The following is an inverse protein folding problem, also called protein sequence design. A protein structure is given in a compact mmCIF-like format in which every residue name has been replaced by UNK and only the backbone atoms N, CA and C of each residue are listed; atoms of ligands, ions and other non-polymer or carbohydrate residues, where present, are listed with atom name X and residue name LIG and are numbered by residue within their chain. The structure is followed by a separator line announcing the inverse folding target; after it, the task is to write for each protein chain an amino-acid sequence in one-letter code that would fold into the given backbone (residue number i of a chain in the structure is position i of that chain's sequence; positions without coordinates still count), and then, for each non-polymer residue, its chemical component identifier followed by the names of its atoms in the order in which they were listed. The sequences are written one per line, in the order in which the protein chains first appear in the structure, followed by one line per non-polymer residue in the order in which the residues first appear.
data_IF_310920696824
#
_entry.id   IF_310920696824
#
_cell.length_a   1.000
_cell.length_b   1.000
_cell.length_c   1.000
_cell.angle_alpha   90.00
_cell.angle_beta   90.00
_cell.angle_gamma   90.00
#
_symmetry.space_group_name_H-M   'P 1'
#
loop_
_entity.id
_entity.type
_entity.pdbx_description
1 polymer ?
#
# COMPACT_ATOMS: atom_id res chain seq x y z
N UNK A 1 -21.24 -48.92 2.18
CA UNK A 1 -20.15 -50.09 0.98
C UNK A 1 -18.92 -49.19 1.14
N UNK A 2 -18.49 -47.80 0.68
CA UNK A 2 -17.08 -47.41 0.63
C UNK A 2 -16.57 -47.10 2.15
N UNK A 3 -17.56 -47.07 3.41
CA UNK A 3 -16.98 -47.22 4.62
C UNK A 3 -16.76 -48.51 5.28
N UNK A 4 -16.91 -49.24 4.96
CA UNK A 4 -16.78 -50.80 5.64
C UNK A 4 -15.48 -51.64 4.77
N UNK A 5 -15.33 -51.22 3.10
CA UNK A 5 -14.29 -51.42 2.39
C UNK A 5 -13.43 -50.74 3.13
N UNK A 6 -13.24 -49.46 3.87
CA UNK A 6 -11.89 -48.58 4.23
C UNK A 6 -11.76 -49.02 5.71
N UNK A 7 -12.79 -49.93 6.59
CA UNK A 7 -12.58 -50.07 7.69
C UNK A 7 -11.79 -51.80 7.65
N UNK A 8 -12.25 -52.59 6.34
CA UNK A 8 -11.19 -53.66 6.02
C UNK A 8 -10.00 -53.46 5.94
N UNK A 9 -10.12 -52.67 4.87
CA UNK A 9 -8.66 -52.03 4.63
C UNK A 9 -7.57 -51.13 5.89
N UNK A 10 -8.51 -51.17 7.06
CA UNK A 10 -7.29 -50.30 7.89
C UNK A 10 -6.61 -51.83 8.99
N UNK A 11 -7.82 -52.50 8.95
CA UNK A 11 -7.72 -54.24 9.49
C UNK A 11 -6.42 -54.73 8.88
N UNK A 12 -6.47 -54.81 7.87
CA UNK A 12 -5.81 -55.84 6.50
C UNK A 12 -4.49 -54.88 6.96
N UNK A 13 -4.09 -53.71 6.86
CA UNK A 13 -2.68 -52.43 6.67
C UNK A 13 -2.38 -52.86 8.30
N UNK A 14 -2.94 -52.86 9.69
CA UNK A 14 -2.34 -53.08 10.78
C UNK A 14 -2.20 -54.38 11.17
N UNK A 15 -2.69 -55.41 9.94
CA UNK A 15 -2.20 -56.63 10.12
C UNK A 15 -1.36 -57.07 9.14
N UNK A 16 -1.00 -56.50 8.15
CA UNK A 16 0.07 -56.72 7.09
C UNK A 16 1.51 -55.64 7.73
N UNK A 17 0.93 -54.90 8.65
CA UNK A 17 2.41 -54.23 9.26
C UNK A 17 2.45 -54.75 10.55
N UNK A 18 2.28 -55.74 11.08
CA UNK A 18 3.15 -56.85 12.09
C UNK A 18 4.58 -56.48 11.87
N UNK A 19 5.39 -55.39 11.15
CA UNK A 19 6.72 -55.19 10.91
C UNK A 19 7.17 -53.88 11.93
N UNK A 20 8.31 -54.47 12.73
CA UNK A 20 8.98 -54.62 13.74
C UNK A 20 8.46 -52.47 13.99
N UNK A 21 7.85 -52.22 15.02
CA UNK A 21 7.44 -50.36 15.12
C UNK A 21 8.77 -50.07 15.20
N UNK A 22 10.20 -50.21 15.45
CA UNK A 22 11.16 -49.89 14.99
C UNK A 22 11.53 -48.94 13.52
N UNK A 23 11.20 -50.13 12.84
CA UNK A 23 11.41 -50.09 11.46
C UNK A 23 10.21 -48.83 11.06
N UNK A 24 8.83 -48.76 11.28
CA UNK A 24 8.09 -48.00 11.42
C UNK A 24 8.37 -46.49 11.74
N UNK A 25 8.54 -46.52 13.27
CA UNK A 25 9.19 -45.33 13.52
C UNK A 25 10.59 -44.75 12.63
N UNK A 26 11.35 -45.44 12.43
CA UNK A 26 12.63 -45.03 11.63
C UNK A 26 12.25 -44.67 10.56
N UNK A 27 11.35 -45.06 9.32
CA UNK A 27 10.74 -44.83 8.40
C UNK A 27 9.84 -43.20 8.81
N UNK A 28 9.46 -43.11 9.54
CA UNK A 28 8.69 -41.67 10.22
C UNK A 28 9.83 -40.83 10.16
N UNK A 29 10.64 -40.96 11.15
CA UNK A 29 11.56 -39.99 11.23
C UNK A 29 12.20 -39.60 10.21
N UNK A 30 12.75 -40.78 9.06
CA UNK A 30 13.53 -40.13 8.12
C UNK A 30 12.56 -39.37 6.94
N UNK A 31 11.40 -39.60 6.77
CA UNK A 31 10.15 -39.11 6.17
C UNK A 31 10.29 -37.28 6.78
N UNK A 32 10.03 -37.51 8.29
CA UNK A 32 10.33 -35.89 8.80
C UNK A 32 11.45 -35.51 8.49
N UNK A 33 12.58 -35.61 8.76
CA UNK A 33 13.65 -35.18 8.13
C UNK A 33 13.92 -34.82 6.52
N UNK A 34 13.62 -35.96 5.54
CA UNK A 34 13.44 -35.50 3.92
C UNK A 34 11.94 -34.12 3.73
N UNK A 35 11.12 -33.89 4.56
CA UNK A 35 10.29 -33.30 4.67
C UNK A 35 10.67 -31.68 4.93
N UNK A 36 11.89 -31.78 6.26
CA UNK A 36 12.53 -30.51 6.87
C UNK A 36 13.17 -30.36 5.96
N UNK A 37 14.19 -31.14 5.42
CA UNK A 37 15.31 -30.83 4.63
C UNK A 37 15.13 -29.85 3.65
N UNK A 38 13.89 -30.05 2.81
CA UNK A 38 13.56 -29.14 1.53
C UNK A 38 13.74 -28.04 2.12
N UNK A 39 13.00 -27.48 3.23
CA UNK A 39 12.62 -26.01 3.27
C UNK A 39 13.83 -25.74 4.18
N UNK A 40 14.68 -26.40 4.73
CA UNK A 40 16.05 -25.87 5.62
C UNK A 40 17.12 -25.81 4.56
N UNK A 41 16.99 -26.62 3.89
CA UNK A 41 18.20 -26.42 2.49
C UNK A 41 17.71 -25.04 1.49
N UNK A 42 16.52 -24.68 0.99
CA UNK A 42 16.10 -23.83 0.75
C UNK A 42 16.04 -22.30 1.14
N UNK A 43 16.27 -22.42 2.71
CA UNK A 43 16.71 -21.12 3.71
C UNK A 43 18.11 -20.93 3.70
N UNK A 44 18.71 -21.76 3.83
CA UNK A 44 20.30 -21.75 3.96
C UNK A 44 21.26 -21.67 2.18
N UNK A 45 20.38 -21.94 1.77
CA UNK A 45 21.08 -22.07 0.34
C UNK A 45 20.42 -20.03 -0.07
N UNK A 46 19.91 -19.52 0.07
CA UNK A 46 19.53 -18.31 0.18
C UNK A 46 18.32 -18.02 -0.59
N UNK A 47 17.73 -18.89 -1.56
CA UNK A 47 17.08 -18.69 -2.35
C UNK A 47 15.62 -17.86 -1.60
N UNK A 48 15.35 -17.97 -0.91
CA UNK A 48 13.93 -17.39 -0.18
C UNK A 48 14.43 -16.04 -0.55
N UNK A 49 15.81 -15.08 0.00
CA UNK A 49 16.04 -14.07 0.03
C UNK A 49 16.10 -12.89 -2.03
N UNK A 50 16.07 -14.43 -2.83
CA UNK A 50 16.31 -13.50 -3.94
C UNK A 50 14.64 -13.71 -4.02
N UNK A 51 14.02 -14.79 -4.33
CA UNK A 51 12.12 -14.75 -4.47
C UNK A 51 11.48 -13.45 -3.62
N UNK A 52 12.21 -13.48 -2.25
CA UNK A 52 11.21 -12.38 -1.97
C UNK A 52 11.99 -10.87 -2.29
N UNK A 53 12.90 -11.16 -2.94
CA UNK A 53 13.59 -9.53 -3.46
C UNK A 53 12.59 -9.45 -4.91
N UNK A 54 12.83 -10.65 -5.81
CA UNK A 54 12.24 -10.57 -7.30
C UNK A 54 10.57 -10.15 -7.03
N UNK A 55 10.15 -10.83 -6.03
CA UNK A 55 8.95 -10.51 -6.02
C UNK A 55 8.57 -9.06 -5.05
N UNK A 56 9.59 -8.29 -4.47
CA UNK A 56 9.33 -7.37 -3.71
C UNK A 56 9.41 -5.93 -4.78
N UNK A 57 10.59 -6.24 -5.50
CA UNK A 57 10.89 -5.05 -6.88
C UNK A 57 9.63 -5.17 -7.94
N UNK A 58 8.97 -6.56 -8.52
CA UNK A 58 7.74 -6.90 -9.22
C UNK A 58 6.25 -5.87 -8.68
N UNK A 59 6.30 -6.27 -7.42
CA UNK A 59 5.14 -5.76 -6.28
C UNK A 59 5.25 -4.24 -6.82
N UNK A 60 6.54 -3.49 -6.44
CA UNK A 60 6.58 -1.98 -6.13
C UNK A 60 6.56 -1.38 -7.80
N UNK A 61 6.95 -2.19 -9.13
CA UNK A 61 6.80 -1.77 -10.45
C UNK A 61 5.40 -1.58 -10.62
N UNK A 62 4.36 -2.92 -10.25
CA UNK A 62 3.51 -2.92 -10.69
C UNK A 62 2.35 -1.46 -9.75
N UNK A 63 2.72 -1.79 -8.68
CA UNK A 63 2.11 -0.79 -6.93
C UNK A 63 2.11 1.06 -8.10
N UNK A 64 3.62 0.94 -8.29
CA UNK A 64 3.99 2.36 -9.09
C UNK A 64 3.13 2.65 -10.25
N UNK A 65 3.30 1.91 -10.97
CA UNK A 65 2.47 2.37 -12.46
C UNK A 65 0.98 2.03 -12.24
N UNK A 66 0.17 2.06 -11.21
CA UNK A 66 -1.35 1.79 -11.20
C UNK A 66 -1.43 3.22 -10.31
N UNK A 67 -0.38 3.98 -9.31
CA UNK A 67 -0.53 5.24 -8.58
C UNK A 67 -0.26 6.39 -9.51
N UNK A 68 0.67 6.01 -10.58
CA UNK A 68 0.87 6.59 -11.93
C UNK A 68 -0.10 7.32 -12.61
N UNK A 69 -0.92 5.85 -12.90
CA UNK A 69 -1.67 5.86 -14.09
C UNK A 69 -3.00 6.64 -13.33
N UNK A 70 -3.52 5.64 -12.01
CA UNK A 70 -4.39 7.06 -11.17
C UNK A 70 -4.52 8.38 -11.03
N UNK A 71 -2.85 8.77 -10.81
CA UNK A 71 -2.04 10.13 -9.92
C UNK A 71 -2.98 11.21 -11.91
N UNK A 72 -2.76 10.61 -12.84
CA UNK A 72 -2.54 11.14 -14.39
C UNK A 72 -4.79 11.19 -14.51
N UNK A 73 -5.01 10.41 -14.23
CA UNK A 73 -6.72 10.17 -15.05
C UNK A 73 -7.14 11.01 -13.53
N UNK A 74 -6.99 11.90 -12.50
CA UNK A 74 -7.09 12.36 -11.30
C UNK A 74 -6.51 13.62 -11.60
N UNK A 75 -5.38 14.14 -12.03
CA UNK A 75 -5.11 15.10 -13.01
C UNK A 75 -5.22 15.83 -13.87
N UNK A 76 -6.28 14.95 -14.86
CA UNK A 76 -7.05 15.43 -15.95
C UNK A 76 -8.32 15.80 -15.73
N UNK A 77 -9.18 15.43 -14.67
CA UNK A 77 -10.36 15.79 -14.31
C UNK A 77 -10.37 16.91 -13.45
N UNK A 78 -9.24 17.16 -12.32
CA UNK A 78 -9.01 18.50 -11.63
C UNK A 78 -8.73 19.63 -12.64
N UNK A 79 -7.96 19.62 -13.94
CA UNK A 79 -7.69 20.60 -15.16
C UNK A 79 -8.83 20.87 -15.92
N UNK A 80 -9.80 19.85 -15.79
CA UNK A 80 -11.13 19.79 -16.65
C UNK A 80 -12.09 20.39 -15.98
N UNK A 81 -11.84 20.33 -14.12
CA UNK A 81 -12.77 21.36 -13.48
C UNK A 81 -12.33 22.33 -13.13
N UNK A 82 -11.11 22.83 -13.81
CA UNK A 82 -10.32 24.39 -13.11
C UNK A 82 -10.00 24.40 -11.92
N UNK A 83 -9.41 23.61 -11.22
CA UNK A 83 -9.45 23.51 -10.03
C UNK A 83 -7.47 23.02 -10.01
N UNK A 84 -6.79 24.61 -10.31
CA UNK A 84 -5.54 24.79 -10.44
C UNK A 84 -4.32 24.51 -9.57
N UNK A 85 -4.68 24.68 -8.07
CA UNK A 85 -4.61 23.91 -6.33
C UNK A 85 -4.08 22.22 -6.88
N UNK A 86 -5.18 21.98 -7.25
CA UNK A 86 -5.34 20.14 -6.95
C UNK A 86 -4.47 19.86 -8.31
N UNK A 87 -4.45 20.69 -9.18
CA UNK A 87 -3.19 20.21 -10.48
C UNK A 87 -2.37 20.32 -10.09
N UNK A 88 -1.53 21.21 -9.28
CA UNK A 88 -0.12 21.44 -8.76
C UNK A 88 0.07 20.39 -7.92
N UNK A 89 -0.79 19.79 -7.00
CA UNK A 89 -0.51 18.83 -6.03
C UNK A 89 -0.59 17.49 -6.55
N UNK A 90 -1.40 17.31 -7.65
CA UNK A 90 -0.97 16.15 -8.79
C UNK A 90 0.68 16.03 -9.10
N UNK A 91 1.11 17.39 -9.96
CA UNK A 91 2.18 17.72 -10.59
C UNK A 91 3.37 17.56 -9.53
N UNK A 92 2.86 17.89 -7.75
CA UNK A 92 4.20 17.49 -6.90
C UNK A 92 3.93 16.36 -6.49
N UNK A 93 2.86 15.97 -6.22
CA UNK A 93 2.80 13.99 -6.17
C UNK A 93 3.34 13.02 -7.36
N UNK A 94 3.10 13.03 -8.43
CA UNK A 94 3.94 12.54 -9.36
C UNK A 94 5.53 12.68 -8.98
N UNK A 95 5.84 14.12 -9.44
CA UNK A 95 7.65 14.28 -9.08
C UNK A 95 8.24 13.32 -7.54
N UNK A 96 6.93 13.25 -6.56
CA UNK A 96 7.53 12.55 -5.28
C UNK A 96 7.65 11.27 -5.64
N UNK A 97 6.24 10.70 -6.76
CA UNK A 97 6.20 9.00 -6.63
C UNK A 97 7.75 8.86 -8.07
N UNK A 98 7.93 9.58 -8.34
CA UNK A 98 9.35 9.35 -9.54
C UNK A 98 10.57 9.21 -8.73
N UNK A 99 10.81 10.24 -7.62
CA UNK A 99 11.60 9.85 -7.15
C UNK A 99 11.88 8.56 -5.80
N UNK A 100 10.70 8.67 -5.08
CA UNK A 100 10.64 7.59 -4.43
C UNK A 100 10.83 6.25 -5.34
N UNK A 101 10.42 6.08 -6.53
CA UNK A 101 10.57 4.97 -7.21
C UNK A 101 12.12 4.60 -7.61
N UNK A 102 12.65 5.95 -8.13
CA UNK A 102 14.30 5.73 -8.76
C UNK A 102 14.58 5.36 -7.70
N UNK A 103 14.63 5.96 -5.99
CA UNK A 103 15.51 5.59 -4.77
C UNK A 103 15.19 4.14 -4.38
N UNK A 104 14.27 3.44 -4.76
CA UNK A 104 13.83 1.94 -4.35
C UNK A 104 14.33 1.26 -5.70
N UNK A 105 14.95 1.29 -6.68
CA UNK A 105 15.75 0.62 -7.82
C UNK A 105 16.97 0.70 -7.48
N UNK A 106 17.60 1.77 -7.01
CA UNK A 106 18.98 2.42 -6.87
C UNK A 106 19.56 1.87 -5.58
N UNK A 107 18.72 2.08 -4.41
CA UNK A 107 19.21 1.79 -2.86
C UNK A 107 18.59 0.23 -2.64
N UNK A 108 18.05 0.26 -3.15
CA UNK A 108 17.09 -0.91 -1.67
C UNK A 108 16.80 -2.40 -2.49
N UNK A 109 16.87 -2.09 -3.96
CA UNK A 109 17.45 -3.95 -4.46
C UNK A 109 18.90 -4.49 -4.04
N UNK A 110 18.86 -5.31 -3.62
CA UNK A 110 20.09 -6.04 -3.59
C UNK A 110 20.65 -5.30 -1.94
N UNK A 111 20.43 -4.65 -1.15
CA UNK A 111 21.01 -4.51 0.17
C UNK A 111 20.50 -5.55 1.18
N UNK A 112 21.13 -6.11 1.82
CA UNK A 112 20.83 -7.08 3.27
C UNK A 112 19.49 -6.17 4.29
N UNK A 113 19.42 -5.15 4.15
CA UNK A 113 18.57 -4.55 4.83
C UNK A 113 18.02 -3.01 4.42
N UNK A 114 16.93 -3.31 3.47
CA UNK A 114 16.38 -2.50 3.18
C UNK A 114 14.97 -2.43 4.14
N UNK A 115 14.40 -0.75 4.34
CA UNK A 115 13.91 -0.56 5.54
C UNK A 115 12.47 -1.21 4.70
N UNK A 116 11.90 -2.30 4.53
CA UNK A 116 10.32 -2.42 4.20
C UNK A 116 9.07 -1.64 4.87
N UNK A 117 9.43 -1.23 6.25
CA UNK A 117 8.42 -0.27 6.87
C UNK A 117 8.87 1.46 6.76
N UNK A 118 9.46 1.63 6.41
CA UNK A 118 9.69 2.92 5.67
C UNK A 118 9.38 3.10 4.35
N UNK A 119 9.03 2.21 2.99
CA UNK A 119 8.80 1.98 1.68
C UNK A 119 7.36 1.77 2.38
N UNK A 120 6.69 0.73 2.75
CA UNK A 120 5.42 0.48 3.20
C UNK A 120 4.58 1.64 3.66
N UNK A 121 5.20 2.76 4.55
CA UNK A 121 4.76 4.20 5.71
C UNK A 121 4.43 4.84 4.39
N UNK A 122 5.81 4.93 3.52
CA UNK A 122 5.57 6.10 2.44
C UNK A 122 4.33 5.87 1.60
N UNK A 123 4.47 4.59 0.99
CA UNK A 123 3.47 4.27 -0.06
C UNK A 123 1.87 4.27 0.63
N UNK A 124 1.63 4.55 1.56
CA UNK A 124 0.75 4.34 2.26
C UNK A 124 0.20 6.16 2.39
N UNK A 125 1.18 6.69 2.35
CA UNK A 125 0.85 8.18 2.78
C UNK A 125 0.69 8.37 1.17
N UNK A 126 1.25 8.39 0.25
CA UNK A 126 1.06 8.82 -1.26
C UNK A 126 -0.44 7.96 -2.31
N UNK A 127 -0.72 6.43 -1.55
CA UNK A 127 -2.17 5.96 -1.72
C UNK A 127 -3.42 6.85 -1.43
N UNK A 128 -3.15 7.39 -0.69
CA UNK A 128 -3.82 8.19 0.40
C UNK A 128 -3.81 9.82 0.00
N UNK A 129 -3.37 10.35 -0.36
CA UNK A 129 -2.78 11.57 -1.17
C UNK A 129 -3.42 11.37 -2.60
N UNK A 130 -3.20 10.38 -3.31
CA UNK A 130 -3.73 9.72 -4.72
C UNK A 130 -5.59 10.22 -4.27
N UNK A 131 -5.93 9.39 -3.32
CA UNK A 131 -7.24 9.45 -2.79
C UNK A 131 -7.40 10.34 -2.31
N UNK A 132 -7.00 11.67 -1.56
CA UNK A 132 -7.92 12.68 -1.25
C UNK A 132 -8.16 13.75 -2.22
N UNK A 133 -7.14 13.83 -3.66
CA UNK A 133 -7.03 14.17 -5.32
C UNK A 133 -8.81 13.43 -5.65
N UNK A 134 -8.54 12.41 -5.85
CA UNK A 134 -9.89 12.07 -6.52
C UNK A 134 -11.27 12.42 -5.67
N UNK A 135 -11.02 12.57 -4.30
CA UNK A 135 -11.97 13.14 -3.57
C UNK A 135 -12.61 14.79 -3.59
N UNK A 136 -11.41 15.67 -4.19
CA UNK A 136 -11.64 16.71 -4.49
C UNK A 136 -12.10 17.00 -5.90
N UNK A 137 -11.91 15.88 -6.83
CA UNK A 137 -12.43 15.61 -8.15
C UNK A 137 -14.13 15.27 -8.07
N UNK A 138 -14.65 14.80 -7.15
CA UNK A 138 -15.69 13.84 -6.59
C UNK A 138 -16.74 14.86 -5.90
N UNK A 139 -15.97 15.97 -5.43
CA UNK A 139 -16.71 17.68 -4.83
C UNK A 139 -16.80 17.78 -6.06
N UNK A 140 -15.52 18.63 -6.78
CA UNK A 140 -15.79 19.03 -7.76
C UNK A 140 -16.71 19.28 -8.97
N UNK A 141 -17.01 17.72 -8.70
CA UNK A 141 -17.87 17.19 -9.64
C UNK A 141 -19.72 17.70 -8.92
N UNK A 142 -19.51 17.17 -7.92
CA UNK A 142 -20.92 17.87 -7.69
C UNK A 142 -21.35 19.38 -7.21
N UNK A 143 -20.21 20.16 -6.99
CA UNK A 143 -20.62 21.61 -7.16
C UNK A 143 -20.69 22.10 -8.66
N UNK A 144 -20.03 21.51 -9.35
CA UNK A 144 -20.71 21.56 -11.03
C UNK A 144 -21.83 20.90 -11.26
N UNK A 145 -22.20 20.12 -11.12
CA UNK A 145 -23.71 19.44 -10.77
C UNK A 145 -24.74 20.86 -10.38
N UNK A 146 -24.85 21.07 -8.76
CA UNK A 146 -25.13 22.23 -8.00
C UNK A 146 -25.18 23.41 -8.55
N UNK A 147 -24.38 23.94 -9.43
CA UNK A 147 -24.06 25.40 -10.23
C UNK A 147 -25.05 25.26 -11.27
N UNK A 148 -25.73 23.86 -12.45
CA UNK A 148 -26.15 23.90 -12.79
C UNK A 148 -27.06 23.78 -12.74
N UNK A 149 -28.04 23.16 -11.92
CA UNK A 149 -29.05 23.01 -11.00
C UNK A 149 -29.99 24.59 -10.27
N UNK A 150 -28.60 25.39 -9.92
CA UNK A 150 -29.43 26.31 -9.28
C UNK A 150 -30.34 27.26 -10.28
N UNK A 151 -30.19 27.44 -11.41
CA UNK A 151 -30.90 28.27 -12.27
C UNK A 151 -32.20 27.77 -12.33
N UNK A 152 -32.81 26.78 -12.14
CA UNK A 152 -34.14 25.83 -12.26
C UNK A 152 -34.77 26.26 -11.14
N UNK A 153 -34.20 26.44 -9.76
CA UNK A 153 -34.89 26.24 -8.78
C UNK A 153 -35.68 27.83 -7.95
N UNK A 154 -36.67 28.12 -7.78
CA UNK A 154 -37.23 28.83 -6.81
C UNK A 154 -36.30 29.15 -5.29
N UNK A 155 -37.17 30.36 -4.82
CA UNK A 155 -36.08 30.96 -4.13
C UNK A 155 -36.16 29.83 -2.33
N UNK A 156 -36.92 29.43 -1.97
CA UNK A 156 -36.36 28.38 -1.08
C UNK A 156 -35.62 26.82 -1.43
N UNK A 157 -35.23 27.18 -2.70
CA UNK A 157 -34.83 25.90 -3.23
C UNK A 157 -32.80 26.77 -2.93
N UNK A 158 -33.14 28.14 -3.52
CA UNK A 158 -32.00 28.32 -3.84
C UNK A 158 -31.12 28.84 -2.47
N UNK A 159 -31.44 29.22 -1.16
CA UNK A 159 -30.76 28.72 0.30
C UNK A 159 -30.37 27.71 0.40
N UNK A 160 -30.92 26.53 0.06
CA UNK A 160 -30.69 25.13 0.32
C UNK A 160 -29.39 25.05 -0.59
N UNK A 161 -29.16 25.07 -1.40
CA UNK A 161 -28.26 24.90 -2.67
C UNK A 161 -26.85 26.10 -2.44
N UNK A 162 -27.46 27.02 -1.77
CA UNK A 162 -26.39 27.91 -1.16
C UNK A 162 -25.47 27.57 -0.38
N UNK A 163 -26.30 26.76 0.69
CA UNK A 163 -25.74 26.14 2.24
C UNK A 163 -24.74 25.20 1.07
N UNK A 164 -25.66 23.95 0.19
CA UNK A 164 -24.66 22.98 -0.06
C UNK A 164 -23.72 23.07 -1.03
N UNK A 165 -23.27 24.57 -1.33
CA UNK A 165 -22.16 24.77 -1.76
C UNK A 165 -21.23 24.95 -1.08
N UNK A 166 -21.47 25.87 -0.32
CA UNK A 166 -20.39 26.75 1.20
C UNK A 166 -19.90 25.04 1.64
N UNK A 167 -20.77 24.32 2.03
CA UNK A 167 -20.21 23.24 2.68
C UNK A 167 -19.28 22.35 1.50
N UNK A 168 -19.72 21.89 0.25
CA UNK A 168 -18.69 21.15 -0.41
C UNK A 168 -17.59 22.18 -0.92
N UNK A 169 -17.50 23.55 -0.69
CA UNK A 169 -16.38 24.05 -1.14
C UNK A 169 -15.30 24.17 0.51
N UNK A 170 -16.06 23.80 1.35
CA UNK A 170 -15.34 23.92 2.58
C UNK A 170 -14.63 22.63 2.55
N UNK A 171 -14.96 21.43 2.07
CA UNK A 171 -14.77 19.93 2.40
C UNK A 171 -13.54 19.99 1.25
N UNK A 172 -13.67 20.24 0.00
CA UNK A 172 -12.76 20.69 -0.83
C UNK A 172 -11.20 21.61 -0.83
N UNK A 173 -11.59 22.45 0.21
CA UNK A 173 -10.59 23.22 0.46
C UNK A 173 -9.83 22.21 1.79
N UNK A 174 -10.70 21.78 2.51
CA UNK A 174 -10.16 20.65 3.61
C UNK A 174 -9.36 19.61 3.23
N UNK A 175 -9.58 18.92 2.14
CA UNK A 175 -8.91 17.60 1.40
C UNK A 175 -7.65 18.86 0.83
N UNK A 176 -7.59 20.07 0.13
CA UNK A 176 -6.73 20.38 -0.41
C UNK A 176 -5.46 20.68 0.38
N UNK A 177 -5.90 21.15 2.02
CA UNK A 177 -5.26 21.87 2.58
C UNK A 177 -4.42 20.32 3.76
N UNK A 178 -5.00 19.30 3.63
CA UNK A 178 -4.91 18.04 4.47
C UNK A 178 -3.66 17.46 3.27
N UNK A 179 -3.84 17.36 2.02
CA UNK A 179 -2.70 16.86 1.04
C UNK A 179 -1.41 17.80 1.38
N UNK A 180 -2.21 19.33 1.43
CA UNK A 180 -0.14 20.17 1.66
C UNK A 180 0.58 19.76 2.79
N UNK A 181 -0.30 19.54 3.88
CA UNK A 181 0.94 18.74 4.73
C UNK A 181 1.00 17.71 5.04
N UNK A 182 0.76 16.84 4.46
CA UNK A 182 1.17 15.80 3.70
C UNK A 182 2.11 15.69 2.97
N UNK A 183 1.91 16.40 1.51
CA UNK A 183 3.26 16.55 1.22
C UNK A 183 4.47 17.86 2.11
N UNK A 184 4.67 18.08 2.71
CA UNK A 184 5.25 18.91 3.16
C UNK A 184 5.86 17.34 3.99
N UNK A 185 5.18 16.95 5.01
CA UNK A 185 5.89 15.48 5.76
C UNK A 185 6.62 14.93 4.86
N UNK A 186 6.06 14.36 3.52
CA UNK A 186 6.94 13.40 2.83
C UNK A 186 7.77 14.07 2.12
N UNK A 187 7.87 15.56 1.92
CA UNK A 187 9.48 16.02 1.61
C UNK A 187 10.20 16.33 2.64
N UNK A 188 9.78 16.60 3.87
CA UNK A 188 10.72 16.78 5.08
C UNK A 188 11.34 15.29 5.22
N UNK A 189 10.33 14.39 5.38
CA UNK A 189 11.47 13.02 5.56
C UNK A 189 12.02 12.72 4.97
N UNK A 190 11.29 12.72 3.34
CA UNK A 190 12.61 12.05 2.05
C UNK A 190 13.98 13.62 2.14
N UNK A 191 13.97 14.72 2.04
CA UNK A 191 15.21 15.21 2.68
C UNK A 191 16.11 14.86 3.80
N UNK A 192 15.67 14.14 4.71
CA UNK A 192 15.73 14.35 6.03
C UNK A 192 16.84 12.40 5.64
N UNK A 193 15.73 11.67 5.36
CA UNK A 193 16.50 10.82 4.05
C UNK A 193 17.73 10.84 3.46
N UNK A 194 17.32 11.50 2.65
CA UNK A 194 18.44 12.01 1.43
C UNK A 194 19.97 12.53 2.51
N UNK A 195 19.99 13.53 3.31
CA UNK A 195 20.75 14.06 3.84
C UNK A 195 21.52 13.13 4.55
N UNK A 196 20.94 12.14 4.93
CA UNK A 196 21.90 11.06 6.07
C UNK A 196 22.81 10.22 4.96
N UNK A 197 23.82 10.86 5.04
CA UNK A 197 25.49 9.98 4.81
C UNK A 197 25.74 9.10 5.82
N UNK A 198 25.25 9.19 6.91
CA UNK A 198 25.65 8.20 7.94
C UNK A 198 24.45 7.99 8.95
N UNK A 199 24.11 7.09 9.10
CA UNK A 199 23.05 6.72 10.72
C UNK A 199 23.61 6.09 11.81
N UNK A 200 23.28 7.16 12.54
CA UNK A 200 23.35 6.25 14.05
C UNK A 200 21.81 5.68 13.74
N UNK A 201 21.48 4.41 14.49
CA UNK A 201 20.13 3.76 14.79
C UNK A 201 18.52 4.52 14.85
N UNK A 202 19.26 5.34 15.80
CA UNK A 202 17.71 6.15 16.70
C UNK A 202 17.62 7.46 15.49
N UNK A 203 17.90 8.23 14.59
CA UNK A 203 16.88 9.05 13.93
C UNK A 203 16.05 8.43 12.97
N UNK A 204 17.00 6.87 12.66
CA UNK A 204 15.98 6.16 11.55
C UNK A 204 14.73 5.80 12.06
N UNK A 205 15.07 5.93 13.60
CA UNK A 205 13.67 4.63 14.25
C UNK A 205 12.80 6.59 14.28
N UNK A 206 13.14 7.44 14.58
CA UNK A 206 12.20 8.76 14.22
C UNK A 206 11.68 8.84 12.95
N UNK A 207 12.54 9.34 12.47
CA UNK A 207 11.79 9.59 10.59
C UNK A 207 10.86 8.54 10.42
N UNK A 208 11.24 6.92 10.48
CA UNK A 208 10.44 6.06 10.60
C UNK A 208 8.99 5.98 11.66
N UNK A 209 9.03 6.37 12.76
CA UNK A 209 7.92 6.98 13.26
C UNK A 209 6.97 8.07 12.93
N UNK A 210 7.80 9.02 12.50
CA UNK A 210 6.80 10.19 12.19
C UNK A 210 5.96 9.43 10.64
N UNK A 211 6.73 8.99 9.75
CA UNK A 211 5.66 8.22 8.65
C UNK A 211 4.47 7.20 8.72
N UNK A 212 4.80 6.39 10.13
CA UNK A 212 3.89 5.87 10.38
C UNK A 212 3.14 6.82 10.95
N UNK A 213 2.98 7.91 11.66
CA UNK A 213 1.46 8.31 12.25
C UNK A 213 1.23 9.52 11.17
N UNK A 214 2.06 9.12 10.55
CA UNK A 214 1.06 10.16 9.06
C UNK A 214 0.43 8.77 8.21
N UNK A 215 0.61 7.85 7.99
CA UNK A 215 0.06 6.67 7.41
C UNK A 215 -0.73 6.51 8.76
N UNK A 216 -0.84 6.54 9.38
CA UNK A 216 -1.76 6.20 10.82
C UNK A 216 -2.96 7.15 10.46
N UNK A 217 -2.91 8.29 10.74
CA UNK A 217 -3.44 9.54 10.05
C UNK A 217 -4.31 9.37 9.01
N UNK A 218 -3.46 9.17 8.24
CA UNK A 218 -4.07 9.26 6.71
C UNK A 218 -5.11 7.60 6.79
N UNK A 219 -4.59 6.54 7.57
CA UNK A 219 -5.98 5.82 7.30
C UNK A 219 -6.88 5.67 8.29
N UNK A 220 -6.81 6.82 9.11
CA UNK A 220 -7.98 6.78 10.08
C UNK A 220 -8.88 8.54 9.65
N UNK A 221 -8.29 9.12 8.70
CA UNK A 221 -9.00 10.13 8.09
C UNK A 221 -10.31 9.68 6.62
N UNK A 222 -9.60 8.26 6.21
CA UNK A 222 -10.40 7.42 5.08
C UNK A 222 -11.51 7.28 5.55
N UNK A 223 -11.92 7.21 6.98
CA UNK A 223 -13.33 6.34 7.36
C UNK A 223 -13.99 7.13 7.86
#
# INVERSE_FOLDING_TARGET
MAALISLVLLILFYWWFRMDWVLTAGYAVLALIATISVPLFYRVAGFTQADELEWLEHREAQEHAEMVLRLREVRADLDSLGIEEGVRQADMLTGILEDYHSVVETRFVGKKHSPLAYLSAARTVQKHAIQNLSDVVAVGHSISTINRNTFEGGGESQDRQMTLQTEQQARLENHLAENRRMFDALTDTAVEVANIKSFSRYEQIDTLARLVSLAEIANNSGK
#
